data_IF_499775191972
#
_entry.id   IF_499775191972
#
_cell.length_a   1.000
_cell.length_b   1.000
_cell.length_c   1.000
_cell.angle_alpha   90.00
_cell.angle_beta   90.00
_cell.angle_gamma   90.00
#
_symmetry.space_group_name_H-M   'P 1'
#
loop_
_entity.id
_entity.type
_entity.pdbx_description
1 polymer ?
#
# COMPACT_ATOMS: atom_id res chain seq x y z
N UNK A 1 5.28 10.41 38.30
CA UNK A 1 5.07 12.06 38.05
C UNK A 1 3.68 12.59 37.69
N UNK A 2 3.68 13.74 37.69
CA UNK A 2 2.42 14.32 37.17
C UNK A 2 2.32 14.63 35.69
N UNK A 3 1.22 14.36 34.88
CA UNK A 3 0.98 14.92 33.53
C UNK A 3 -0.21 15.65 33.56
N UNK A 4 -0.61 16.44 32.68
CA UNK A 4 -1.61 17.31 32.55
C UNK A 4 -1.85 16.99 30.88
N UNK A 5 -3.23 17.33 30.58
CA UNK A 5 -3.84 17.70 29.06
C UNK A 5 -5.53 18.72 29.49
N UNK A 6 -5.85 18.66 28.05
CA UNK A 6 -7.24 19.11 28.48
C UNK A 6 -8.37 17.96 28.44
N UNK A 7 -9.28 18.48 29.16
CA UNK A 7 -10.88 17.79 29.19
C UNK A 7 -10.94 17.32 27.99
N UNK A 8 -11.91 15.99 28.49
CA UNK A 8 -12.65 15.79 27.23
C UNK A 8 -11.28 14.97 26.48
N UNK A 9 -10.84 13.78 26.99
CA UNK A 9 -9.58 13.28 26.13
C UNK A 9 -10.12 12.37 25.03
N UNK A 10 -9.57 12.66 23.83
CA UNK A 10 -9.72 11.99 23.10
C UNK A 10 -8.82 10.99 22.71
N UNK A 11 -8.90 9.69 21.72
CA UNK A 11 -8.10 8.22 21.23
C UNK A 11 -6.65 8.51 22.45
N UNK A 12 -5.84 9.75 21.63
CA UNK A 12 -4.62 9.44 21.81
C UNK A 12 -4.34 10.18 22.80
N UNK A 13 -5.10 11.26 23.97
CA UNK A 13 -5.37 11.74 24.92
C UNK A 13 -5.53 10.26 26.18
N UNK A 14 -6.31 9.56 26.17
CA UNK A 14 -6.57 8.48 26.66
C UNK A 14 -5.06 6.99 26.40
N UNK A 15 -4.40 6.91 25.21
CA UNK A 15 -3.42 6.29 24.75
C UNK A 15 -2.55 6.55 25.41
N UNK A 16 -2.05 8.01 25.77
CA UNK A 16 -0.78 8.17 26.14
C UNK A 16 -0.70 8.36 27.69
N UNK A 17 -1.63 8.87 28.62
CA UNK A 17 -1.53 7.88 29.95
C UNK A 17 -1.57 6.56 30.15
N UNK A 18 -1.96 5.59 29.05
CA UNK A 18 -2.45 3.99 29.16
C UNK A 18 -0.52 3.47 29.37
N UNK A 19 0.39 4.14 28.33
CA UNK A 19 1.25 4.33 27.37
C UNK A 19 2.70 4.31 28.61
N UNK A 20 2.28 5.55 29.18
CA UNK A 20 2.98 6.12 30.33
C UNK A 20 2.72 5.06 31.54
N UNK A 21 1.68 4.91 31.83
CA UNK A 21 1.69 4.14 33.23
C UNK A 21 2.29 2.57 33.19
N UNK A 22 2.08 2.15 31.75
CA UNK A 22 2.49 0.39 31.82
C UNK A 22 4.11 0.43 31.60
N UNK A 23 4.92 1.43 31.14
CA UNK A 23 6.15 1.43 30.34
C UNK A 23 7.20 2.29 30.74
N UNK A 24 6.74 3.63 31.09
CA UNK A 24 7.45 4.59 31.63
C UNK A 24 7.60 4.92 32.77
N UNK A 25 6.14 5.00 33.76
CA UNK A 25 6.50 5.55 35.19
C UNK A 25 5.17 4.93 35.48
N UNK A 26 4.87 3.90 36.03
CA UNK A 26 3.65 3.11 37.25
C UNK A 26 3.03 4.27 37.74
N UNK A 27 3.68 5.26 38.68
CA UNK A 27 3.06 6.05 39.98
C UNK A 27 2.37 7.19 39.04
N UNK A 28 2.67 7.56 37.75
CA UNK A 28 2.08 8.40 36.85
C UNK A 28 0.82 9.34 37.14
N UNK A 29 0.46 9.96 37.58
CA UNK A 29 -1.04 10.74 38.04
C UNK A 29 -1.23 11.84 36.48
N UNK A 30 -2.46 11.58 35.86
CA UNK A 30 -3.13 12.38 35.01
C UNK A 30 -4.16 13.32 35.72
N UNK A 31 -3.92 14.61 35.13
CA UNK A 31 -4.89 15.82 35.17
C UNK A 31 -5.15 16.04 34.17
N UNK A 32 -6.69 16.21 34.08
CA UNK A 32 -7.69 16.66 32.78
C UNK A 32 -8.43 18.19 33.40
N UNK A 33 -7.74 19.43 32.80
CA UNK A 33 -8.87 21.16 32.94
C UNK A 33 -8.84 21.74 31.35
N UNK A 34 -9.69 22.36 32.19
CA UNK A 34 -10.19 23.33 30.69
C UNK A 34 -8.59 23.54 29.88
N UNK A 35 -8.70 23.83 28.40
CA UNK A 35 -7.27 23.97 27.32
C UNK A 35 -7.24 25.35 28.05
N UNK A 36 -7.70 26.40 28.12
CA UNK A 36 -7.46 27.64 28.39
C UNK A 36 -6.78 27.67 29.81
N UNK A 37 -6.37 26.20 30.86
CA UNK A 37 -5.58 26.83 32.19
C UNK A 37 -4.54 25.63 31.99
N UNK A 38 -4.73 24.56 31.06
CA UNK A 38 -4.19 23.50 31.40
C UNK A 38 -2.16 24.12 31.36
N UNK A 39 -1.59 25.08 30.65
CA UNK A 39 -0.37 25.54 30.44
C UNK A 39 -0.45 26.34 31.93
N UNK A 40 -1.07 26.98 32.73
CA UNK A 40 -1.22 27.91 33.96
C UNK A 40 -1.07 26.40 35.29
N UNK A 41 -2.11 25.68 35.07
CA UNK A 41 -1.78 24.49 36.51
C UNK A 41 -0.85 23.31 35.83
N UNK A 42 -0.30 23.69 34.58
CA UNK A 42 0.81 22.45 34.22
C UNK A 42 1.84 23.46 35.24
N UNK A 43 2.23 24.78 35.27
CA UNK A 43 3.17 25.16 36.81
C UNK A 43 3.26 25.28 37.49
N UNK A 44 1.58 25.49 37.85
CA UNK A 44 1.35 25.60 39.39
C UNK A 44 1.72 23.69 40.04
N UNK A 45 1.26 22.97 39.59
CA UNK A 45 1.26 21.97 40.10
C UNK A 45 2.72 21.06 39.77
N UNK A 46 3.55 21.64 38.98
CA UNK A 46 4.69 20.48 38.64
C UNK A 46 4.28 19.51 37.60
N UNK A 47 3.07 19.82 36.72
CA UNK A 47 2.95 18.76 36.01
C UNK A 47 3.30 18.99 34.80
N UNK A 48 3.68 17.77 33.67
CA UNK A 48 4.11 17.97 32.18
C UNK A 48 2.81 17.84 31.47
N UNK A 49 2.66 18.98 30.46
CA UNK A 49 1.48 19.06 29.47
C UNK A 49 1.98 18.27 28.36
N UNK A 50 0.91 17.84 27.81
CA UNK A 50 0.83 16.82 26.86
C UNK A 50 -0.09 17.58 25.59
N UNK A 51 -0.44 16.47 24.47
CA UNK A 51 -1.28 16.57 23.63
C UNK A 51 -1.50 18.22 23.45
N UNK A 52 -0.80 18.90 23.10
CA UNK A 52 -0.76 20.29 23.14
C UNK A 52 -0.06 21.36 21.72
N UNK A 53 -0.35 22.33 21.25
CA UNK A 53 0.73 22.99 20.51
C UNK A 53 1.89 23.50 21.07
N UNK A 54 2.92 23.23 20.94
CA UNK A 54 4.25 23.74 21.68
C UNK A 54 4.82 23.47 23.19
N UNK A 55 4.45 22.09 22.95
CA UNK A 55 4.76 21.40 24.43
C UNK A 55 5.87 20.48 23.86
N UNK A 56 6.67 19.96 24.88
CA UNK A 56 7.28 18.42 24.61
C UNK A 56 6.83 17.04 23.77
N UNK A 57 5.72 17.21 24.37
CA UNK A 57 4.99 15.99 24.47
C UNK A 57 3.46 15.95 23.44
N UNK A 58 4.21 16.10 22.16
CA UNK A 58 3.36 16.48 21.16
C UNK A 58 2.62 15.74 19.92
N UNK A 59 2.25 16.45 18.92
CA UNK A 59 2.30 15.44 17.57
C UNK A 59 3.55 16.31 16.34
N UNK A 60 4.00 15.29 16.03
CA UNK A 60 5.28 15.88 14.84
C UNK A 60 5.17 14.67 13.52
N UNK A 61 4.89 15.87 12.79
CA UNK A 61 4.50 15.81 11.44
C UNK A 61 3.44 14.76 11.34
N UNK A 62 2.91 13.37 10.71
CA UNK A 62 2.22 12.69 10.33
C UNK A 62 1.80 11.34 11.90
N UNK A 63 2.72 11.66 12.56
CA UNK A 63 2.70 11.33 14.04
C UNK A 63 2.02 11.62 15.68
N UNK A 64 1.42 11.14 16.05
CA UNK A 64 0.48 11.57 17.13
C UNK A 64 1.31 11.81 18.28
N UNK A 65 0.53 11.86 19.88
CA UNK A 65 1.35 12.22 21.02
C UNK A 65 2.23 10.72 21.46
N UNK A 66 1.08 9.63 21.11
CA UNK A 66 1.55 8.68 20.99
C UNK A 66 2.82 7.79 20.74
N UNK A 67 3.44 7.90 19.41
CA UNK A 67 4.52 7.58 18.80
C UNK A 67 5.30 8.68 19.22
N UNK A 68 5.29 9.85 19.84
CA UNK A 68 6.46 10.82 20.52
C UNK A 68 6.62 9.80 21.66
N UNK A 69 6.03 9.51 22.46
CA UNK A 69 6.60 9.10 23.51
C UNK A 69 7.32 7.56 23.50
N UNK A 70 6.58 6.50 22.63
CA UNK A 70 7.48 5.58 21.71
C UNK A 70 8.79 5.69 21.97
N UNK A 71 9.32 6.98 20.87
CA UNK A 71 10.33 7.42 20.32
C UNK A 71 11.19 8.25 21.47
N UNK A 72 10.61 8.82 22.50
CA UNK A 72 11.42 9.92 23.69
C UNK A 72 11.79 8.41 24.77
N UNK A 73 10.93 7.71 24.71
CA UNK A 73 11.20 7.04 25.83
C UNK A 73 11.97 5.45 25.61
N UNK A 74 12.29 5.10 24.13
CA UNK A 74 13.43 4.38 23.41
C UNK A 74 12.28 3.02 23.74
N UNK A 75 11.16 2.97 23.74
CA UNK A 75 10.39 1.82 23.68
C UNK A 75 10.61 0.94 22.22
N UNK A 76 10.89 -0.19 22.31
CA UNK A 76 11.12 -1.29 21.65
C UNK A 76 10.05 -2.46 21.34
N UNK A 77 9.32 -2.63 21.89
CA UNK A 77 7.94 -3.62 21.79
C UNK A 77 7.55 -3.35 20.39
N UNK A 78 7.24 -4.54 19.51
CA UNK A 78 6.98 -4.39 18.51
C UNK A 78 4.84 -4.40 18.53
N UNK A 79 4.18 -4.73 19.77
CA UNK A 79 3.32 -4.73 19.85
C UNK A 79 2.82 -3.22 20.30
N UNK A 80 3.68 -2.22 20.79
CA UNK A 80 3.22 -1.15 20.79
C UNK A 80 3.29 -0.44 19.48
N UNK A 81 4.44 -0.37 18.60
CA UNK A 81 4.37 -0.08 16.82
C UNK A 81 3.34 -0.41 16.48
N UNK A 82 2.59 -1.91 17.05
CA UNK A 82 1.26 -1.68 15.75
C UNK A 82 0.04 -0.91 16.57
N UNK A 83 -0.19 -0.76 17.94
CA UNK A 83 -1.08 -0.17 18.48
C UNK A 83 -0.85 1.29 18.20
N UNK A 84 0.45 1.96 18.43
CA UNK A 84 0.84 3.19 17.59
C UNK A 84 -0.13 3.55 16.15
N UNK A 85 0.26 2.41 15.44
CA UNK A 85 -0.73 2.38 14.09
C UNK A 85 -2.18 2.60 14.48
N UNK A 86 -3.04 1.67 14.81
CA UNK A 86 -4.25 1.76 15.77
C UNK A 86 -4.50 3.46 16.12
N UNK A 87 -4.08 3.92 17.03
CA UNK A 87 -4.58 5.20 17.59
C UNK A 87 -4.47 6.64 16.58
N UNK A 88 -3.13 6.16 16.03
CA UNK A 88 -2.85 7.15 14.69
C UNK A 88 -4.24 6.88 13.94
N UNK A 89 -4.53 5.20 13.08
CA UNK A 89 -5.71 5.60 12.28
C UNK A 89 -6.77 6.12 12.79
N UNK A 90 -6.97 6.17 14.07
CA UNK A 90 -8.24 6.29 14.93
C UNK A 90 -8.52 7.50 15.00
N UNK A 91 -7.27 8.40 15.57
CA UNK A 91 -7.13 9.85 16.44
C UNK A 91 -7.21 11.04 14.64
N UNK A 92 -6.64 10.23 13.75
CA UNK A 92 -6.96 11.36 12.48
C UNK A 92 -8.13 10.75 11.86
N UNK A 93 -8.74 10.28 11.67
CA UNK A 93 -9.77 9.31 11.07
C UNK A 93 -9.30 9.38 9.68
N UNK A 94 -8.27 8.32 9.88
CA UNK A 94 -7.76 7.58 8.68
C UNK A 94 -7.46 6.35 8.84
N UNK A 95 -8.76 5.60 9.15
CA UNK A 95 -9.06 4.08 9.47
C UNK A 95 -8.36 3.12 8.44
N UNK A 96 -7.75 3.82 7.30
CA UNK A 96 -7.19 2.39 6.57
C UNK A 96 -5.83 2.21 7.04
N UNK A 97 -5.10 3.16 7.78
CA UNK A 97 -3.97 2.57 8.56
C UNK A 97 -3.95 1.24 9.43
N UNK A 98 -4.92 0.94 9.96
CA UNK A 98 -5.22 -0.01 10.56
C UNK A 98 -6.65 -0.65 10.63
N UNK A 99 -7.36 -1.80 10.55
CA UNK A 99 -8.80 -2.37 10.43
C UNK A 99 -9.27 -2.39 11.74
N UNK A 100 -8.26 -2.37 12.93
CA UNK A 100 -8.91 -2.24 14.37
C UNK A 100 -9.04 -0.53 14.50
N UNK A 101 -8.93 0.75 13.63
CA UNK A 101 -9.43 2.19 14.18
C UNK A 101 -10.54 2.48 13.82
N UNK A 102 -11.06 2.51 13.05
CA UNK A 102 -12.66 2.77 12.89
C UNK A 102 -13.30 2.16 14.50
N UNK A 103 -12.89 1.03 14.79
CA UNK A 103 -13.88 0.26 15.80
C UNK A 103 -13.42 1.23 17.19
N UNK A 104 -12.22 1.43 17.32
CA UNK A 104 -11.15 1.76 18.56
C UNK A 104 -12.02 3.81 18.97
N UNK A 105 -12.15 4.15 17.42
CA UNK A 105 -12.83 5.36 17.39
C UNK A 105 -14.35 5.47 18.15
N UNK A 106 -14.85 4.26 16.97
CA UNK A 106 -16.32 4.09 17.61
C UNK A 106 -17.23 3.96 19.12
N UNK A 107 -15.35 3.30 19.62
CA UNK A 107 -15.78 2.69 21.06
C UNK A 107 -15.37 4.03 21.98
N UNK A 108 -14.76 4.64 21.96
CA UNK A 108 -13.84 5.82 22.61
C UNK A 108 -14.94 7.38 22.49
N UNK A 109 -15.59 7.30 20.84
CA UNK A 109 -16.47 8.14 20.83
C UNK A 109 -17.65 8.32 21.40
N UNK A 110 -18.60 6.87 21.60
CA UNK A 110 -19.54 6.28 22.35
C UNK A 110 -19.47 6.56 23.81
N UNK A 111 -17.85 5.83 24.63
CA UNK A 111 -17.45 6.24 25.80
C UNK A 111 -17.72 7.57 26.44
N UNK A 112 -16.97 8.16 25.37
CA UNK A 112 -16.74 10.17 25.70
C UNK A 112 -17.67 10.91 25.52
N UNK A 113 -19.37 10.01 25.12
CA UNK A 113 -20.50 10.49 24.73
C UNK A 113 -21.15 10.00 25.62
N UNK A 114 -21.03 8.83 26.91
CA UNK A 114 -21.90 8.64 27.71
C UNK A 114 -21.73 9.14 29.05
N UNK A 115 -19.76 8.85 29.46
CA UNK A 115 -18.92 9.18 30.24
C UNK A 115 -18.40 10.67 30.36
N UNK A 116 -19.15 11.46 31.55
CA UNK A 116 -18.77 13.04 31.48
C UNK A 116 -17.34 12.90 32.38
N UNK A 117 -17.27 12.39 33.47
CA UNK A 117 -16.11 12.41 34.19
C UNK A 117 -14.66 11.53 33.48
N UNK A 118 -13.58 12.15 33.41
CA UNK A 118 -12.78 12.19 32.39
C UNK A 118 -11.43 11.16 33.07
N UNK A 119 -11.76 10.85 34.54
CA UNK A 119 -10.70 10.20 35.27
C UNK A 119 -11.42 8.72 35.16
N UNK A 120 -12.61 8.45 35.04
CA UNK A 120 -13.48 7.10 34.73
C UNK A 120 -13.53 6.73 33.65
N UNK A 121 -13.69 7.50 32.84
CA UNK A 121 -13.39 7.14 31.00
C UNK A 121 -11.93 7.20 31.20
N UNK A 122 -10.55 7.67 31.42
CA UNK A 122 -9.64 7.23 31.68
C UNK A 122 -9.57 5.65 31.76
N UNK A 123 -10.10 5.32 33.23
CA UNK A 123 -9.93 3.79 34.03
C UNK A 123 -10.36 2.92 32.95
N UNK A 124 -11.69 3.38 32.54
CA UNK A 124 -12.21 2.53 31.60
C UNK A 124 -11.21 2.00 30.17
N UNK A 125 -10.69 3.23 29.71
CA UNK A 125 -9.96 3.08 28.57
C UNK A 125 -8.56 2.55 28.79
N UNK A 126 -7.98 2.54 30.00
CA UNK A 126 -6.70 1.71 30.10
C UNK A 126 -7.07 0.36 30.21
N UNK A 127 -8.56 -0.10 30.24
CA UNK A 127 -8.85 -1.68 30.52
C UNK A 127 -8.70 -1.92 28.81
N UNK A 128 -9.60 -0.77 28.10
CA UNK A 128 -9.66 -1.40 26.74
C UNK A 128 -7.99 -1.36 25.94
N UNK A 129 -7.44 -0.55 26.35
CA UNK A 129 -5.68 -0.68 25.74
C UNK A 129 -5.06 -1.68 26.13
N UNK A 130 -5.42 -2.20 27.43
CA UNK A 130 -4.58 -3.74 28.02
C UNK A 130 -5.50 -4.64 27.19
N UNK A 131 -6.31 -4.40 27.15
CA UNK A 131 -6.94 -6.17 25.91
C UNK A 131 -6.64 -5.51 24.41
N UNK A 132 -6.67 -4.68 24.19
CA UNK A 132 -5.58 -4.12 22.50
C UNK A 132 -4.17 -4.44 22.51
N UNK A 133 -3.73 -4.77 23.95
CA UNK A 133 -1.64 -4.80 23.96
C UNK A 133 -1.59 -6.29 24.00
N UNK A 134 -2.60 -6.87 24.88
CA UNK A 134 -2.68 -8.43 24.72
C UNK A 134 -2.62 -9.02 23.42
N UNK A 135 -3.95 -8.47 22.37
CA UNK A 135 -4.05 -8.80 21.78
C UNK A 135 -2.90 -8.24 20.13
N UNK A 136 -2.63 -7.43 20.05
CA UNK A 136 -1.38 -6.85 19.51
C UNK A 136 0.10 -7.98 19.98
N UNK A 137 -0.01 -8.20 21.29
CA UNK A 137 1.28 -9.04 21.77
C UNK A 137 1.35 -11.01 21.04
N UNK A 138 -0.08 -11.11 21.74
CA UNK A 138 -0.02 -12.74 21.20
C UNK A 138 -1.01 -13.27 20.42
N UNK A 139 -2.52 -12.14 19.63
CA UNK A 139 -3.30 -12.96 18.79
C UNK A 139 -3.44 -12.30 17.95
N UNK A 140 -2.67 -11.41 17.50
CA UNK A 140 -2.84 -10.23 15.96
C UNK A 140 -2.51 -11.20 14.80
N UNK A 141 -2.18 -12.61 15.00
CA UNK A 141 -1.81 -13.53 13.92
C UNK A 141 -2.45 -14.77 14.23
N UNK A 142 -4.06 -14.58 14.93
CA UNK A 142 -4.67 -15.42 14.92
C UNK A 142 -5.72 -14.57 13.60
N UNK A 143 -6.01 -15.98 12.73
CA UNK A 143 -6.63 -15.66 11.11
C UNK A 143 -7.80 -15.52 11.17
N UNK A 144 -8.81 -15.25 12.28
CA UNK A 144 -10.25 -14.39 12.36
C UNK A 144 -10.59 -13.40 12.01
N UNK A 145 -9.34 -12.75 11.64
CA UNK A 145 -9.32 -11.27 10.52
C UNK A 145 -9.10 -11.28 9.41
N UNK A 146 -7.86 -12.30 8.97
CA UNK A 146 -7.51 -12.14 7.51
C UNK A 146 -8.21 -12.69 6.24
N UNK A 147 -9.61 -13.24 6.47
CA UNK A 147 -10.21 -13.45 5.53
C UNK A 147 -11.29 -12.24 5.35
N UNK A 148 -11.08 -11.23 5.51
CA UNK A 148 -11.93 -10.07 5.66
C UNK A 148 -13.13 -9.95 4.25
N UNK A 149 -14.90 -10.14 4.55
CA UNK A 149 -15.46 -9.86 3.45
C UNK A 149 -14.92 -9.62 2.03
N UNK A 150 -13.82 -8.43 1.94
CA UNK A 150 -13.27 -7.61 0.75
C UNK A 150 -12.71 -8.76 0.07
N UNK A 151 -11.66 -9.48 1.17
CA UNK A 151 -10.73 -10.52 0.05
C UNK A 151 -11.44 -11.49 -0.31
N UNK A 152 -12.41 -11.66 0.40
CA UNK A 152 -13.51 -13.40 0.26
C UNK A 152 -14.34 -12.79 -1.01
N UNK A 153 -14.72 -10.65 -1.21
CA UNK A 153 -15.38 -10.71 -2.21
C UNK A 153 -14.57 -10.74 -4.06
N UNK A 154 -13.07 -10.34 -3.36
CA UNK A 154 -12.09 -10.34 -4.35
C UNK A 154 -12.07 -11.54 -4.85
N UNK A 155 -11.82 -12.42 -4.22
CA UNK A 155 -11.40 -14.14 -4.44
C UNK A 155 -12.73 -14.78 -5.23
N UNK A 156 -14.41 -14.09 -5.05
CA UNK A 156 -15.20 -14.68 -5.36
C UNK A 156 -15.21 -13.76 -7.04
N UNK A 157 -14.90 -12.46 -6.93
CA UNK A 157 -14.49 -11.88 -8.35
C UNK A 157 -13.91 -12.21 -9.37
N UNK A 158 -12.40 -13.21 -8.68
CA UNK A 158 -11.49 -13.57 -9.44
C UNK A 158 -11.74 -14.62 -9.50
N UNK A 159 -12.29 -15.58 -8.70
CA UNK A 159 -12.78 -17.10 -9.54
C UNK A 159 -13.81 -16.90 -10.47
N UNK A 160 -15.15 -16.25 -10.06
CA UNK A 160 -16.12 -15.70 -11.49
C UNK A 160 -15.58 -15.25 -12.72
N UNK A 161 -14.02 -14.28 -12.87
CA UNK A 161 -13.81 -13.93 -13.71
C UNK A 161 -12.95 -15.05 -14.77
N UNK A 162 -11.85 -16.11 -13.72
CA UNK A 162 -11.77 -17.06 -14.15
C UNK A 162 -12.25 -18.73 -14.42
N UNK A 163 -13.58 -18.63 -14.18
CA UNK A 163 -14.72 -19.61 -14.64
C UNK A 163 -15.78 -19.09 -15.46
N UNK A 164 -15.36 -17.54 -15.89
CA UNK A 164 -15.60 -17.30 -17.33
C UNK A 164 -14.98 -16.92 -18.37
N UNK A 165 -13.29 -17.62 -18.27
CA UNK A 165 -12.17 -17.20 -18.98
C UNK A 165 -12.12 -18.67 -19.10
N UNK A 166 -12.35 -19.73 -18.72
CA UNK A 166 -12.73 -20.86 -19.02
C UNK A 166 -13.72 -21.82 -19.89
N UNK A 167 -13.77 -20.76 -21.09
CA UNK A 167 -14.51 -20.79 -22.35
C UNK A 167 -14.22 -20.98 -23.59
N UNK A 168 -13.07 -21.35 -23.74
CA UNK A 168 -12.31 -21.43 -25.05
C UNK A 168 -10.81 -22.72 -24.86
N UNK A 169 -10.87 -23.81 -25.17
CA UNK A 169 -9.42 -24.43 -25.23
C UNK A 169 -8.62 -23.92 -26.16
N UNK A 170 -7.69 -23.61 -25.34
CA UNK A 170 -6.06 -23.40 -26.34
C UNK A 170 -7.01 -23.63 -27.74
N UNK A 171 -6.57 -23.56 -28.96
CA UNK A 171 -6.35 -24.50 -30.13
C UNK A 171 -4.76 -24.76 -30.06
N UNK A 172 -4.17 -25.90 -30.89
CA UNK A 172 -2.87 -26.21 -30.95
C UNK A 172 -1.92 -25.17 -31.44
N UNK A 173 -2.50 -24.55 -32.22
CA UNK A 173 -2.08 -23.69 -33.06
C UNK A 173 -1.50 -22.10 -32.75
N UNK A 174 -2.56 -22.36 -31.27
CA UNK A 174 -2.25 -20.70 -30.55
C UNK A 174 -1.58 -21.03 -29.31
N UNK A 175 -0.93 -22.44 -29.12
CA UNK A 175 0.08 -22.59 -28.31
C UNK A 175 1.21 -22.68 -28.80
N UNK A 176 1.40 -23.32 -30.10
CA UNK A 176 2.37 -23.48 -31.09
C UNK A 176 3.21 -21.92 -31.60
N UNK A 177 1.95 -21.03 -31.06
CA UNK A 177 2.38 -19.50 -31.94
C UNK A 177 3.11 -18.74 -30.69
N UNK A 178 2.57 -19.52 -29.14
CA UNK A 178 3.03 -18.30 -28.12
C UNK A 178 4.50 -19.37 -28.11
N UNK A 179 4.90 -20.74 -27.92
CA UNK A 179 5.76 -21.02 -28.38
C UNK A 179 7.16 -20.15 -29.24
N UNK A 180 6.72 -20.12 -30.34
CA UNK A 180 7.25 -18.99 -31.46
C UNK A 180 7.50 -17.84 -30.53
N UNK A 181 6.72 -17.37 -30.20
CA UNK A 181 6.96 -15.77 -29.83
C UNK A 181 7.91 -15.92 -28.94
N UNK A 182 7.96 -16.87 -27.94
CA UNK A 182 8.59 -16.84 -26.57
C UNK A 182 10.30 -17.16 -27.25
N UNK A 183 10.46 -17.94 -28.25
CA UNK A 183 12.01 -18.38 -28.96
C UNK A 183 12.43 -17.06 -29.84
N UNK A 184 11.43 -16.18 -30.64
CA UNK A 184 11.64 -14.78 -30.79
C UNK A 184 11.87 -13.86 -29.95
N UNK A 185 11.35 -14.09 -28.39
CA UNK A 185 11.63 -13.13 -27.71
C UNK A 185 13.50 -13.02 -27.31
N UNK A 186 14.49 -14.01 -27.75
CA UNK A 186 15.47 -14.20 -27.51
C UNK A 186 16.69 -13.97 -28.24
N UNK A 187 16.08 -14.03 -29.54
CA UNK A 187 16.86 -13.89 -31.00
C UNK A 187 16.55 -12.88 -31.76
N UNK A 188 15.40 -12.56 -32.40
CA UNK A 188 15.09 -11.36 -33.46
C UNK A 188 14.15 -10.98 -33.30
N UNK A 189 13.08 -9.79 -32.72
CA UNK A 189 11.15 -9.60 -32.65
C UNK A 189 11.17 -9.43 -34.31
N UNK A 190 11.33 -10.39 -35.53
CA UNK A 190 11.13 -9.96 -36.33
C UNK A 190 9.95 -10.38 -37.25
N UNK A 191 8.98 -11.69 -35.75
CA UNK A 191 8.07 -12.48 -36.28
C UNK A 191 6.96 -11.58 -36.86
N UNK A 192 6.67 -11.97 -38.12
CA UNK A 192 4.92 -11.45 -38.98
C UNK A 192 4.08 -12.19 -38.89
N UNK A 193 2.70 -11.79 -38.99
CA UNK A 193 1.51 -12.37 -39.15
C UNK A 193 1.55 -13.61 -40.49
N UNK A 194 2.06 -13.35 -41.53
CA UNK A 194 2.62 -13.56 -42.37
C UNK A 194 3.54 -14.99 -42.56
N UNK A 195 4.71 -14.90 -41.82
CA UNK A 195 5.67 -16.07 -40.96
C UNK A 195 5.42 -16.73 -39.95
N UNK A 196 4.58 -16.49 -39.03
CA UNK A 196 3.75 -17.52 -38.67
C UNK A 196 2.32 -18.03 -38.94
N UNK A 197 2.15 -17.85 -39.75
CA UNK A 197 0.55 -18.57 -40.75
C UNK A 197 1.74 -19.42 -41.73
N UNK A 198 3.06 -19.25 -42.21
CA UNK A 198 3.32 -20.30 -42.88
C UNK A 198 3.75 -21.42 -41.91
N UNK A 199 4.85 -21.03 -40.64
CA UNK A 199 5.19 -21.69 -39.80
C UNK A 199 3.75 -22.68 -39.05
N UNK A 200 2.91 -22.31 -38.80
CA UNK A 200 1.69 -22.65 -38.16
C UNK A 200 0.89 -23.51 -39.51
N UNK A 201 1.20 -23.62 -40.66
CA UNK A 201 0.14 -23.64 -41.98
C UNK A 201 -1.44 -23.37 -41.91
N UNK A 202 -1.82 -22.34 -41.26
CA UNK A 202 -2.78 -21.46 -41.32
C UNK A 202 -2.82 -20.85 -42.38
N UNK A 203 -4.23 -20.18 -42.57
CA UNK A 203 -4.47 -19.24 -43.43
C UNK A 203 -4.21 -17.69 -42.69
N UNK A 204 -3.68 -16.84 -42.81
CA UNK A 204 -3.70 -15.61 -42.30
C UNK A 204 -4.43 -14.72 -41.96
N UNK A 205 -5.46 -14.89 -42.86
CA UNK A 205 -6.93 -14.03 -42.52
C UNK A 205 -8.01 -15.12 -41.11
N UNK A 206 -7.42 -16.22 -41.41
CA UNK A 206 -7.88 -16.70 -40.03
C UNK A 206 -7.16 -16.79 -39.15
N UNK A 207 -6.05 -16.49 -38.95
CA UNK A 207 -4.90 -16.20 -37.77
C UNK A 207 -5.31 -14.94 -37.31
N UNK A 208 -5.64 -14.19 -38.14
CA UNK A 208 -5.81 -12.56 -37.50
C UNK A 208 -7.34 -12.70 -37.04
N UNK A 209 -7.93 -13.50 -37.69
CA UNK A 209 -9.31 -13.45 -36.56
C UNK A 209 -9.59 -13.78 -35.63
N UNK A 210 -8.79 -14.58 -35.69
CA UNK A 210 -9.02 -15.67 -34.02
C UNK A 210 -7.85 -15.10 -32.98
N UNK A 211 -6.68 -14.49 -33.67
CA UNK A 211 -5.92 -14.04 -32.81
C UNK A 211 -5.97 -13.48 -30.94
N UNK A 212 -7.14 -12.28 -31.37
CA UNK A 212 -6.99 -11.67 -30.37
C UNK A 212 -8.00 -12.14 -29.20
N UNK A 213 -9.25 -13.15 -29.91
CA UNK A 213 -9.95 -14.08 -28.70
C UNK A 213 -9.07 -14.86 -27.62
N UNK A 214 -7.22 -15.16 -28.11
CA UNK A 214 -6.60 -15.60 -26.82
C UNK A 214 -5.53 -15.03 -26.90
N UNK A 215 -4.89 -13.75 -27.16
CA UNK A 215 -4.21 -12.86 -26.77
C UNK A 215 -4.50 -11.72 -26.31
N UNK A 216 -5.10 -11.29 -25.14
CA UNK A 216 -5.70 -10.65 -24.38
C UNK A 216 -5.95 -9.41 -25.54
N UNK A 217 -7.09 -9.88 -26.37
CA UNK A 217 -8.15 -9.13 -27.46
C UNK A 217 -7.41 -8.16 -28.14
N UNK A 218 -6.21 -8.27 -28.02
CA UNK A 218 -4.77 -7.54 -29.03
C UNK A 218 -5.32 -8.20 -30.69
N UNK A 219 -4.88 -7.46 -31.39
CA UNK A 219 -4.53 -7.66 -32.48
C UNK A 219 -3.14 -8.58 -32.51
N UNK A 220 -2.56 -9.69 -33.75
CA UNK A 220 -1.91 -9.47 -33.93
C UNK A 220 -0.33 -8.47 -33.86
N UNK A 221 -0.60 -7.91 -34.78
CA UNK A 221 0.42 -6.38 -34.46
C UNK A 221 0.38 -5.52 -33.34
N UNK A 222 -0.56 -4.99 -32.65
CA UNK A 222 -0.60 -4.84 -30.94
C UNK A 222 0.09 -5.41 -30.31
N UNK A 223 -0.36 -6.96 -29.98
CA UNK A 223 0.64 -8.00 -29.32
C UNK A 223 2.21 -7.56 -30.09
N UNK A 224 2.54 -8.25 -30.88
CA UNK A 224 3.69 -8.10 -31.04
C UNK A 224 4.55 -6.49 -30.97
N UNK A 225 3.91 -5.42 -31.17
CA UNK A 225 4.26 -4.05 -30.72
C UNK A 225 4.52 -3.74 -28.97
N UNK A 226 3.91 -4.25 -28.40
CA UNK A 226 3.53 -4.48 -26.83
C UNK A 226 4.99 -5.01 -26.58
N UNK A 227 5.33 -6.14 -27.17
CA UNK A 227 6.30 -7.11 -26.94
C UNK A 227 7.65 -6.57 -26.60
N UNK A 228 7.62 -5.67 -28.09
CA UNK A 228 9.19 -5.00 -28.60
C UNK A 228 9.16 -3.60 -28.08
N UNK A 229 8.21 -3.17 -27.10
CA UNK A 229 8.34 -1.62 -26.56
C UNK A 229 8.98 -2.41 -25.24
N UNK A 230 8.55 -3.61 -24.43
CA UNK A 230 8.82 -4.14 -23.13
C UNK A 230 10.19 -4.49 -23.09
N UNK A 231 10.45 -5.70 -24.33
CA UNK A 231 11.82 -6.11 -24.60
C UNK A 231 12.99 -4.61 -24.86
N UNK A 232 12.58 -3.52 -25.35
CA UNK A 232 13.12 -2.43 -25.46
C UNK A 232 13.49 -1.54 -24.52
N UNK A 233 12.08 -1.40 -23.21
CA UNK A 233 12.62 -1.29 -22.22
C UNK A 233 13.91 -2.07 -21.46
N UNK A 234 13.60 -3.58 -21.54
CA UNK A 234 14.43 -4.37 -20.65
C UNK A 234 16.10 -4.23 -21.28
N UNK A 235 16.38 -4.08 -22.61
CA UNK A 235 17.41 -3.08 -23.25
C UNK A 235 18.27 -2.28 -23.03
N UNK A 236 17.15 -1.00 -23.06
CA UNK A 236 17.19 0.03 -22.49
C UNK A 236 18.17 0.17 -20.36
N UNK A 237 17.41 -0.66 -19.67
CA UNK A 237 17.84 -0.97 -18.97
C UNK A 237 19.18 -1.58 -18.36
N UNK A 238 19.16 -3.05 -19.18
CA UNK A 238 20.36 -3.68 -18.93
C UNK A 238 21.59 -3.68 -19.50
N UNK A 239 21.49 -2.81 -20.61
CA UNK A 239 22.15 -2.73 -21.79
C UNK A 239 22.90 -1.49 -22.33
N UNK A 240 24.46 -0.92 -22.89
CA UNK A 240 24.40 -0.11 -23.34
C UNK A 240 23.91 0.36 -24.21
N UNK A 241 23.50 -0.75 -25.19
CA UNK A 241 22.96 -0.27 -26.48
C UNK A 241 22.69 0.78 -27.41
N UNK A 242 22.88 1.49 -28.59
CA UNK A 242 22.13 2.67 -28.66
C UNK A 242 20.78 2.36 -29.31
N UNK A 243 20.14 3.37 -29.62
CA UNK A 243 18.85 3.29 -29.79
C UNK A 243 18.20 3.20 -30.95
N UNK A 244 19.24 3.68 -32.01
CA UNK A 244 19.44 2.76 -33.08
C UNK A 244 19.66 1.20 -32.97
N UNK A 245 20.72 0.55 -32.40
CA UNK A 245 20.45 -0.93 -32.37
C UNK A 245 19.39 -1.24 -31.26
N UNK A 246 19.01 -0.95 -30.94
CA UNK A 246 17.68 -1.33 -29.79
C UNK A 246 16.44 -1.31 -30.55
N UNK A 247 16.27 -0.10 -31.57
CA UNK A 247 15.32 -0.27 -32.23
C UNK A 247 15.14 -1.84 -33.21
N UNK A 248 16.72 -1.88 -33.74
CA UNK A 248 16.97 -2.80 -34.52
C UNK A 248 16.73 -4.57 -34.15
N UNK A 249 17.08 -4.58 -32.65
CA UNK A 249 17.42 -5.80 -32.36
C UNK A 249 15.34 -6.05 -31.53
N UNK A 250 15.16 -5.03 -31.41
CA UNK A 250 13.84 -5.42 -31.10
C UNK A 250 12.72 -4.98 -32.24
N UNK A 251 13.15 -5.10 -34.43
CA UNK A 251 12.54 -5.31 -34.66
C UNK A 251 11.47 -4.39 -35.10
N UNK A 252 11.93 -3.16 -35.10
CA UNK A 252 11.66 -1.99 -36.11
C UNK A 252 12.27 -2.17 -37.08
N UNK A 253 11.22 -1.24 -38.17
CA UNK A 253 12.10 -1.10 -39.81
C UNK A 253 13.10 0.30 -39.25
N UNK A 254 13.31 0.82 -38.30
CA UNK A 254 13.78 2.21 -38.12
C UNK A 254 13.55 2.93 -36.48
N UNK A 255 14.45 3.75 -36.36
CA UNK A 255 14.69 4.76 -34.76
C UNK A 255 13.38 5.28 -34.78
N UNK A 256 12.94 6.26 -36.17
CA UNK A 256 12.00 7.66 -35.99
C UNK A 256 10.36 6.43 -35.45
N UNK A 257 10.64 5.52 -36.20
CA UNK A 257 8.98 4.82 -35.94
C UNK A 257 8.73 4.05 -34.62
N UNK A 258 10.29 3.49 -33.92
CA UNK A 258 10.56 2.94 -32.67
C UNK A 258 10.16 4.04 -31.76
N UNK A 259 10.24 5.44 -32.25
CA UNK A 259 10.96 6.38 -31.47
C UNK A 259 9.03 6.45 -30.84
N UNK A 260 8.44 6.78 -31.97
CA UNK A 260 7.40 6.97 -32.21
C UNK A 260 5.98 6.01 -31.42
N UNK A 261 6.29 4.88 -31.63
CA UNK A 261 5.67 3.88 -31.01
C UNK A 261 6.22 3.60 -29.35
N UNK A 262 7.04 3.60 -29.08
CA UNK A 262 7.91 3.83 -27.87
C UNK A 262 7.43 5.18 -26.73
N UNK A 263 7.02 6.53 -27.61
CA UNK A 263 6.12 7.56 -26.78
C UNK A 263 4.77 7.36 -26.54
N UNK A 264 4.07 6.60 -27.60
CA UNK A 264 2.61 6.49 -27.18
C UNK A 264 2.21 5.24 -26.20
N UNK A 265 3.48 4.35 -26.13
CA UNK A 265 3.08 3.41 -25.04
C UNK A 265 3.52 3.94 -23.86
N UNK A 266 4.76 4.04 -23.69
CA UNK A 266 5.42 4.85 -22.01
C UNK A 266 5.33 6.28 -22.25
N UNK A 267 4.65 6.65 -22.64
CA UNK A 267 3.99 8.35 -22.36
C UNK A 267 5.23 9.32 -22.81
N UNK A 268 6.84 8.71 -22.76
CA UNK A 268 8.18 9.56 -23.15
C UNK A 268 8.59 8.79 -23.98
N UNK A 269 9.62 9.79 -24.63
CA UNK A 269 10.54 9.33 -25.79
C UNK A 269 11.56 8.40 -24.95
N UNK A 270 11.96 7.65 -26.09
CA UNK A 270 13.29 6.44 -25.46
C UNK A 270 14.82 7.07 -24.53
N UNK A 271 14.85 7.84 -25.64
CA UNK A 271 16.05 9.17 -25.01
C UNK A 271 15.84 9.57 -23.60
N UNK A 272 14.59 9.78 -23.32
CA UNK A 272 14.15 10.46 -21.99
C UNK A 272 14.72 9.50 -20.92
N UNK A 273 13.60 7.72 -21.39
CA UNK A 273 13.49 7.07 -20.88
C UNK A 273 14.62 6.43 -20.05
N UNK A 274 15.71 6.21 -21.42
CA UNK A 274 16.81 6.15 -20.91
C UNK A 274 17.90 6.64 -20.29
N UNK A 275 17.86 8.37 -20.09
CA UNK A 275 18.16 9.08 -19.24
C UNK A 275 18.18 8.96 -17.65
N UNK A 276 16.70 8.82 -17.52
CA UNK A 276 16.07 8.99 -16.09
C UNK A 276 16.67 7.24 -15.28
N UNK A 277 17.04 6.38 -16.18
CA UNK A 277 17.74 5.24 -15.69
C UNK A 277 18.96 5.03 -15.74
N UNK A 278 20.23 5.77 -16.11
CA UNK A 278 21.50 6.24 -16.26
C UNK A 278 21.75 6.82 -14.74
N UNK A 279 21.15 7.36 -13.94
CA UNK A 279 21.17 8.36 -12.86
C UNK A 279 21.00 7.25 -11.44
#
# INVERSE_FOLDING_TARGET
>A
MKWITRERPKIDRIACPWLIKRFVDPEAEFIFAPYTEVLGKAKELGATPFDLPDVEYSHYEDQCTFDYIIKKHGLKDPALHRIATIVRGADTDQHDFAPQAAGLEAIFSGLAYNIKDDQELLAIGMTIYDGIFSWATYLFKNKHAQDGPVEQLLLQVYHQYLKQSKGQKMPEWARTLKEMIQDQLDTTMTLSLQQASEELEINPAYLSREFSKYFDNLSFGDFMRNLRIDKAKQLIETTDHTLTEIAYLTGFSDQSHFNRIFKKHVGQSPSVYKKSKKK
#
